data_IF_851149957305
#
_entry.id   IF_851149957305
#
_cell.length_a   1.000
_cell.length_b   1.000
_cell.length_c   1.000
_cell.angle_alpha   90.00
_cell.angle_beta   90.00
_cell.angle_gamma   90.00
#
_symmetry.space_group_name_H-M   'P 1'
#
loop_
_entity.id
_entity.type
_entity.pdbx_description
1 polymer ?
#
# COMPACT_ATOMS: atom_id res chain seq x y z
N UNK A 1 -12.42 -4.56 -15.11
CA UNK A 1 -10.98 -3.96 -13.99
C UNK A 1 -10.79 -2.90 -14.82
N UNK A 2 -10.65 -2.51 -15.68
CA UNK A 2 -10.44 -1.44 -17.16
C UNK A 2 -11.87 -0.19 -16.86
N UNK A 3 -12.88 -0.69 -16.78
CA UNK A 3 -13.83 0.45 -16.23
C UNK A 3 -13.90 1.23 -14.77
N UNK A 4 -13.58 0.27 -13.67
CA UNK A 4 -13.46 0.79 -12.76
C UNK A 4 -12.36 1.67 -12.61
N UNK A 5 -11.37 1.38 -13.61
CA UNK A 5 -9.92 2.22 -13.91
C UNK A 5 -9.89 3.19 -14.33
N UNK A 6 -10.74 3.09 -15.28
CA UNK A 6 -11.05 4.23 -16.19
C UNK A 6 -12.35 5.10 -15.45
N UNK A 7 -13.03 5.30 -14.81
CA UNK A 7 -13.54 5.90 -13.51
C UNK A 7 -12.88 6.48 -12.70
N UNK A 8 -11.97 5.84 -12.22
CA UNK A 8 -11.42 5.79 -11.14
C UNK A 8 -9.89 7.34 -11.93
N UNK A 9 -9.87 7.15 -12.99
CA UNK A 9 -9.01 8.29 -13.82
C UNK A 9 -9.88 9.26 -14.23
N UNK A 10 -10.77 9.54 -14.46
CA UNK A 10 -11.62 10.72 -14.93
C UNK A 10 -12.34 11.00 -13.85
N UNK A 11 -12.94 10.43 -12.65
CA UNK A 11 -13.55 11.43 -11.80
C UNK A 11 -12.91 11.92 -10.99
N UNK A 12 -13.46 13.63 -10.87
CA UNK A 12 -12.16 14.21 -9.84
C UNK A 12 -12.25 13.49 -8.60
N UNK A 13 -11.92 13.91 -7.30
CA UNK A 13 -11.58 13.81 -6.30
C UNK A 13 -12.75 14.76 -5.87
N UNK A 14 -13.53 14.41 -4.86
CA UNK A 14 -13.93 15.03 -4.07
C UNK A 14 -12.85 16.30 -2.94
N UNK A 15 -13.41 17.31 -2.78
CA UNK A 15 -13.18 18.32 -1.87
C UNK A 15 -12.51 17.50 -0.80
N UNK A 16 -11.16 18.09 -0.38
CA UNK A 16 -10.71 17.81 0.39
C UNK A 16 -11.31 18.73 1.44
N UNK A 17 -12.17 18.20 3.09
CA UNK A 17 -12.84 19.30 3.99
C UNK A 17 -13.23 18.20 4.91
N UNK A 18 -13.61 18.67 5.88
CA UNK A 18 -14.12 17.45 7.20
C UNK A 18 -15.16 17.08 7.24
N UNK A 19 -16.27 17.19 5.94
CA UNK A 19 -17.06 16.44 5.62
C UNK A 19 -16.69 14.92 5.11
N UNK A 20 -17.75 14.00 5.33
CA UNK A 20 -17.92 12.61 4.97
C UNK A 20 -18.98 12.11 4.51
N UNK A 21 -18.91 11.03 3.35
CA UNK A 21 -20.03 10.77 2.51
C UNK A 21 -20.85 10.09 3.40
N UNK A 22 -22.53 9.99 3.07
CA UNK A 22 -23.00 8.92 3.88
C UNK A 22 -22.92 7.87 3.87
N UNK A 23 -22.19 7.39 3.02
CA UNK A 23 -21.45 5.96 2.29
C UNK A 23 -20.45 5.73 3.85
N UNK A 24 -19.85 6.69 3.96
CA UNK A 24 -18.75 6.56 4.62
C UNK A 24 -19.78 6.27 6.37
N UNK A 25 -20.66 7.28 6.83
CA UNK A 25 -20.82 7.53 8.20
C UNK A 25 -21.75 7.07 8.52
N UNK A 26 -23.17 6.43 7.32
CA UNK A 26 -23.95 5.53 7.63
C UNK A 26 -24.37 4.25 7.53
N UNK A 27 -23.65 4.06 6.11
CA UNK A 27 -23.56 3.25 5.23
C UNK A 27 -23.02 1.99 4.84
N UNK A 28 -21.44 2.37 6.08
CA UNK A 28 -20.21 1.57 5.53
C UNK A 28 -20.63 0.17 5.97
N UNK A 29 -20.30 -0.69 5.10
CA UNK A 29 -20.67 -2.12 4.72
C UNK A 29 -22.59 -2.63 5.19
N UNK A 30 -22.95 -1.81 4.83
CA UNK A 30 -24.41 -2.09 4.83
C UNK A 30 -24.93 -3.29 3.47
N UNK A 31 -25.50 -4.13 3.99
CA UNK A 31 -25.72 -5.13 3.20
C UNK A 31 -27.03 -4.87 2.88
N UNK A 32 -27.30 -6.20 1.67
CA UNK A 32 -28.74 -5.61 1.24
C UNK A 32 -29.61 -6.74 1.80
N UNK A 33 -29.17 -7.58 2.57
CA UNK A 33 -29.82 -8.48 3.52
C UNK A 33 -30.20 -8.45 4.80
N UNK A 34 -29.61 -7.07 5.24
CA UNK A 34 -29.42 -6.45 6.68
C UNK A 34 -30.77 -5.46 6.59
N UNK A 35 -31.18 -4.66 5.47
CA UNK A 35 -32.00 -3.98 4.69
C UNK A 35 -33.70 -4.83 5.83
N UNK A 36 -33.76 -6.43 4.89
CA UNK A 36 -35.00 -6.61 5.27
C UNK A 36 -35.25 -7.07 6.49
N UNK A 37 -34.15 -7.21 7.68
CA UNK A 37 -33.71 -7.76 9.06
C UNK A 37 -34.35 -6.93 10.08
N UNK A 38 -34.97 -5.51 9.85
CA UNK A 38 -34.98 -4.35 11.20
C UNK A 38 -33.90 -4.78 12.14
N UNK A 39 -32.62 -4.85 11.57
CA UNK A 39 -31.30 -4.93 12.51
C UNK A 39 -30.35 -3.94 12.07
N UNK A 40 -30.02 -3.42 12.88
CA UNK A 40 -29.01 -1.52 12.95
C UNK A 40 -27.76 -1.76 11.98
N UNK A 41 -28.66 -0.80 11.07
CA UNK A 41 -27.70 -0.08 9.70
C UNK A 41 -26.00 0.26 9.59
N UNK A 42 -25.56 0.56 8.56
CA UNK A 42 -24.14 0.36 8.51
C UNK A 42 -23.31 1.55 9.48
N UNK A 43 -22.06 0.73 9.85
CA UNK A 43 -21.19 1.31 10.27
C UNK A 43 -20.93 2.64 9.59
N UNK A 44 -20.28 3.61 11.06
CA UNK A 44 -19.77 4.44 10.90
C UNK A 44 -18.34 4.70 10.66
N UNK A 45 -17.72 5.67 9.95
CA UNK A 45 -16.14 4.87 9.46
C UNK A 45 -14.70 5.87 10.76
N UNK A 46 -16.09 7.33 10.15
CA UNK A 46 -15.58 8.70 11.51
C UNK A 46 -15.57 8.57 12.65
N UNK A 47 -16.61 7.35 12.89
CA UNK A 47 -16.38 7.47 14.48
C UNK A 47 -15.65 6.30 14.92
N UNK A 48 -15.85 4.87 14.42
CA UNK A 48 -14.72 4.33 14.30
C UNK A 48 -13.08 4.54 14.18
N UNK A 49 -12.72 5.52 13.46
CA UNK A 49 -11.88 6.33 13.62
C UNK A 49 -10.84 7.08 14.90
N UNK A 50 -12.31 7.37 15.03
CA UNK A 50 -12.09 8.45 16.71
C UNK A 50 -11.80 7.22 17.83
N UNK A 51 -12.65 6.54 17.85
CA UNK A 51 -12.84 5.21 18.76
C UNK A 51 -11.02 4.48 18.51
N UNK A 52 -10.91 4.69 17.71
CA UNK A 52 -9.73 3.32 17.36
C UNK A 52 -8.23 4.44 18.08
N UNK A 53 -8.83 5.67 17.90
CA UNK A 53 -7.42 6.91 17.89
C UNK A 53 -7.68 6.22 19.41
N UNK A 54 -8.49 6.27 20.22
CA UNK A 54 -8.72 6.66 22.13
C UNK A 54 -8.08 5.04 22.43
N UNK A 55 -8.32 4.00 21.60
CA UNK A 55 -8.23 2.41 21.46
C UNK A 55 -6.84 2.12 21.60
N UNK A 56 -6.11 3.29 20.78
CA UNK A 56 -4.71 3.35 20.74
C UNK A 56 -4.00 4.00 21.45
N UNK A 57 -4.72 4.42 22.14
CA UNK A 57 -3.76 5.13 23.48
C UNK A 57 -3.11 6.76 22.89
N UNK A 58 -3.91 7.26 21.23
CA UNK A 58 -3.01 8.11 20.91
C UNK A 58 -3.41 9.40 22.08
N UNK A 59 -2.26 10.47 22.02
CA UNK A 59 -2.12 11.63 22.69
C UNK A 59 -3.58 12.27 22.00
N UNK A 60 -3.77 13.45 22.63
CA UNK A 60 -4.41 14.75 22.13
C UNK A 60 -4.32 15.68 21.14
N UNK A 61 -4.58 16.25 20.66
CA UNK A 61 -5.06 17.44 19.18
C UNK A 61 -3.47 18.08 19.58
N UNK A 62 -3.71 18.67 20.88
CA UNK A 62 -2.84 19.80 21.25
C UNK A 62 -1.10 19.33 21.61
N UNK A 63 -1.05 17.87 22.12
CA UNK A 63 0.17 17.18 22.06
C UNK A 63 0.74 17.13 21.09
N UNK A 64 0.43 16.76 19.80
CA UNK A 64 0.51 16.39 18.58
C UNK A 64 1.13 17.64 17.81
N UNK A 65 0.22 18.63 17.59
CA UNK A 65 1.16 20.37 17.62
C UNK A 65 2.09 20.75 18.42
N UNK A 66 2.00 20.30 19.39
CA UNK A 66 2.85 20.57 20.32
C UNK A 66 4.63 19.93 19.92
N UNK A 67 4.50 18.22 19.46
CA UNK A 67 5.56 17.42 19.27
C UNK A 67 5.81 17.82 17.93
N UNK A 68 5.26 18.59 16.93
CA UNK A 68 5.47 19.10 15.43
C UNK A 68 5.93 21.00 15.21
N UNK A 69 6.13 21.38 16.65
CA UNK A 69 6.57 22.67 17.06
C UNK A 69 5.53 23.42 16.37
N UNK A 70 4.65 22.70 15.95
CA UNK A 70 3.22 24.38 15.69
C UNK A 70 2.78 24.92 16.65
N UNK A 71 2.38 26.26 16.19
CA UNK A 71 1.35 27.02 17.05
C UNK A 71 0.73 26.48 17.80
N UNK A 72 0.63 27.12 19.01
CA UNK A 72 0.21 25.80 20.35
C UNK A 72 -1.68 26.30 20.01
N UNK A 73 -2.26 24.91 20.14
CA UNK A 73 -3.69 25.50 21.00
C UNK A 73 -4.51 24.92 22.07
N UNK A 74 -3.48 25.21 22.79
CA UNK A 74 -4.03 24.96 24.18
C UNK A 74 -5.29 25.29 25.08
N UNK A 75 -6.09 26.43 24.02
CA UNK A 75 -7.11 27.45 24.36
C UNK A 75 -8.27 27.42 23.51
N UNK A 76 -9.51 27.42 23.14
CA UNK A 76 -10.03 27.70 22.16
C UNK A 76 -9.97 28.99 21.60
N UNK A 77 -9.23 29.94 22.15
CA UNK A 77 -8.83 31.01 21.23
C UNK A 77 -7.76 31.22 20.26
N UNK A 78 -6.78 30.26 20.92
CA UNK A 78 -5.54 29.82 20.12
C UNK A 78 -6.47 28.95 19.35
N UNK A 79 -6.51 28.02 19.36
CA UNK A 79 -7.53 26.67 18.90
C UNK A 79 -8.02 27.94 16.74
N UNK A 80 -8.72 29.02 17.16
CA UNK A 80 -9.70 29.71 16.15
C UNK A 80 -8.43 29.87 15.05
N UNK A 81 -7.25 30.12 15.36
CA UNK A 81 -6.38 31.02 14.34
C UNK A 81 -5.01 28.89 13.69
N UNK A 82 -6.05 28.02 14.72
CA UNK A 82 -5.57 26.54 13.68
C UNK A 82 -6.39 26.01 12.85
N UNK A 83 -7.59 26.08 12.90
CA UNK A 83 -8.59 25.01 12.80
C UNK A 83 -10.00 25.83 11.92
N UNK A 84 -10.59 25.13 10.58
CA UNK A 84 -11.72 26.25 10.18
C UNK A 84 -13.15 26.33 11.46
N UNK A 85 -13.51 27.57 11.31
CA UNK A 85 -14.61 28.05 12.32
C UNK A 85 -15.80 27.26 12.43
N UNK A 86 -16.29 26.19 11.56
CA UNK A 86 -17.64 25.22 11.83
C UNK A 86 -16.86 24.36 12.59
N UNK A 87 -16.01 23.43 12.43
CA UNK A 87 -15.35 22.81 13.28
C UNK A 87 -15.16 23.41 14.44
N UNK A 88 -14.50 24.15 15.19
CA UNK A 88 -14.59 24.83 16.00
C UNK A 88 -15.68 25.19 17.17
N UNK A 89 -16.83 25.09 16.14
CA UNK A 89 -18.08 25.48 16.87
C UNK A 89 -18.81 24.09 17.33
N UNK A 90 -18.12 23.04 16.45
CA UNK A 90 -18.69 21.90 16.93
C UNK A 90 -17.68 21.33 17.76
N UNK A 91 -16.97 21.23 17.72
CA UNK A 91 -15.54 21.00 18.71
C UNK A 91 -16.10 21.50 20.43
N UNK A 92 -16.43 22.79 20.22
CA UNK A 92 -16.89 23.28 21.71
C UNK A 92 -18.44 22.97 22.04
N UNK A 93 -18.86 22.23 21.16
CA UNK A 93 -20.21 21.98 21.96
C UNK A 93 -20.10 20.25 22.24
N UNK A 94 -18.82 19.47 21.68
CA UNK A 94 -18.83 18.07 21.70
C UNK A 94 -17.77 17.75 22.88
N UNK A 95 -16.46 18.55 23.14
CA UNK A 95 -15.96 18.62 23.53
C UNK A 95 -15.76 19.33 24.96
N UNK A 96 -15.52 19.38 26.37
CA UNK A 96 -15.55 20.04 27.40
C UNK A 96 -14.14 21.05 27.23
N UNK A 97 -12.79 20.72 27.18
CA UNK A 97 -11.98 21.32 27.05
C UNK A 97 -10.81 21.04 25.80
N UNK A 98 -10.05 21.71 25.11
CA UNK A 98 -8.77 21.98 23.94
C UNK A 98 -8.08 20.44 24.36
N UNK A 99 -7.78 20.07 25.40
CA UNK A 99 -6.62 19.03 26.13
C UNK A 99 -8.04 17.75 25.25
N UNK A 100 -8.87 17.90 25.53
CA UNK A 100 -9.63 16.86 25.38
C UNK A 100 -10.08 15.78 23.81
N UNK A 101 -9.23 17.12 22.58
CA UNK A 101 -9.93 16.98 21.11
C UNK A 101 -8.96 15.92 20.70
N UNK A 102 -9.60 14.84 20.13
CA UNK A 102 -8.97 13.66 19.45
C UNK A 102 -8.07 14.10 18.17
N UNK A 103 -7.01 13.24 18.00
CA UNK A 103 -6.03 13.82 17.29
C UNK A 103 -6.66 13.70 15.69
N UNK A 104 -7.30 12.71 15.51
CA UNK A 104 -7.89 12.94 14.31
C UNK A 104 -8.83 14.27 13.77
N UNK A 105 -9.82 14.17 14.19
CA UNK A 105 -10.61 15.14 14.60
C UNK A 105 -9.88 16.50 14.70
N UNK A 106 -9.25 16.71 15.30
CA UNK A 106 -8.22 18.42 15.33
C UNK A 106 -7.46 18.60 14.09
N UNK A 107 -6.96 17.51 13.99
CA UNK A 107 -5.91 17.62 12.27
C UNK A 107 -6.79 17.56 10.91
N UNK A 108 -7.78 17.07 10.84
CA UNK A 108 -8.75 17.22 9.44
C UNK A 108 -9.14 18.57 9.99
N UNK A 109 -9.57 19.23 10.53
CA UNK A 109 -9.76 20.40 10.77
C UNK A 109 -9.24 21.53 10.70
N UNK A 110 -7.58 21.32 10.52
CA UNK A 110 -6.44 22.23 9.75
C UNK A 110 -7.09 22.57 8.42
N UNK A 111 -6.84 23.57 7.81
CA UNK A 111 -6.95 23.91 5.99
C UNK A 111 -6.07 23.42 6.06
N UNK A 112 -5.86 22.92 4.39
CA UNK A 112 -4.64 22.83 3.70
C UNK A 112 -3.81 23.62 3.43
N UNK A 113 -2.46 23.17 3.62
CA UNK A 113 -1.26 24.01 2.88
C UNK A 113 -0.96 24.22 1.87
N UNK A 114 -0.21 25.26 1.79
CA UNK A 114 -0.50 26.05 0.29
C UNK A 114 0.25 24.52 -1.03
N UNK A 115 -0.66 24.46 -1.67
CA UNK A 115 0.24 23.27 -2.99
C UNK A 115 -0.50 21.69 -2.03
N UNK A 116 -0.77 21.66 -0.92
CA UNK A 116 -0.86 20.30 -0.39
C UNK A 116 -2.61 20.22 -0.20
N UNK A 117 -3.07 19.13 0.09
CA UNK A 117 -4.64 18.85 0.13
C UNK A 117 -4.84 18.45 1.29
N UNK A 118 -3.36 18.66 2.37
CA UNK A 118 -3.84 18.54 4.07
C UNK A 118 -3.31 19.68 5.25
N UNK A 119 -3.66 19.80 6.16
CA UNK A 119 -3.27 20.83 7.37
C UNK A 119 -1.96 20.80 7.41
N UNK A 120 -1.68 21.62 8.30
CA UNK A 120 -0.14 21.31 8.97
C UNK A 120 0.52 20.37 9.72
N UNK A 121 -0.61 20.02 10.80
CA UNK A 121 -0.09 18.83 11.51
C UNK A 121 -0.03 17.21 10.52
N UNK A 122 -1.04 17.22 9.92
CA UNK A 122 -1.07 16.26 9.17
C UNK A 122 0.06 15.94 7.85
N UNK A 123 0.80 17.16 7.41
CA UNK A 123 2.14 17.63 6.57
C UNK A 123 2.66 17.04 7.58
N UNK A 124 3.12 17.67 8.94
CA UNK A 124 4.22 16.95 9.59
C UNK A 124 4.46 15.69 10.08
N UNK A 125 3.20 15.10 10.13
CA UNK A 125 3.36 13.97 10.56
C UNK A 125 3.43 13.14 9.58
N UNK A 126 2.94 12.70 8.43
CA UNK A 126 3.36 12.30 7.21
C UNK A 126 4.19 12.63 6.56
N UNK A 127 5.11 13.76 6.45
CA UNK A 127 6.40 14.34 6.25
C UNK A 127 7.54 13.10 7.05
N UNK A 128 7.38 13.01 8.58
CA UNK A 128 8.19 12.68 9.25
C UNK A 128 8.43 10.90 9.11
N UNK A 129 7.22 10.36 8.78
CA UNK A 129 6.97 9.26 8.57
C UNK A 129 7.18 8.48 7.36
N UNK A 130 7.37 9.27 6.19
CA UNK A 130 8.04 9.16 4.71
C UNK A 130 9.51 9.18 4.34
N UNK A 131 10.01 9.96 5.47
CA UNK A 131 11.02 10.37 5.43
C UNK A 131 11.86 9.48 6.22
N UNK A 132 11.45 8.89 7.43
CA UNK A 132 12.04 7.16 7.72
C UNK A 132 11.72 6.21 6.92
N UNK A 133 10.84 6.20 6.68
CA UNK A 133 10.33 4.80 5.86
C UNK A 133 11.27 5.00 4.56
N UNK A 134 11.55 6.00 3.87
CA UNK A 134 12.78 6.47 2.90
C UNK A 134 14.28 5.40 2.94
N UNK A 135 14.52 6.79 4.75
CA UNK A 135 16.24 6.55 4.79
C UNK A 135 16.53 5.66 5.90
N UNK A 136 15.36 4.68 6.79
CA UNK A 136 15.57 3.65 6.96
C UNK A 136 15.49 1.99 6.10
N UNK A 137 14.93 2.11 4.91
CA UNK A 137 15.19 1.06 3.67
C UNK A 137 15.97 1.14 3.39
N UNK A 138 16.45 -0.49 3.76
CA UNK A 138 18.24 -0.77 3.20
C UNK A 138 17.86 -1.19 1.73
N UNK A 139 16.42 -1.45 1.16
CA UNK A 139 16.22 -1.72 -0.56
C UNK A 139 15.90 -0.33 -1.12
N UNK A 140 15.84 1.19 -0.42
CA UNK A 140 15.37 1.85 -1.09
C UNK A 140 16.00 2.19 -2.78
N UNK A 141 15.14 2.22 -3.59
CA UNK A 141 15.55 2.55 -5.14
C UNK A 141 16.66 3.01 -5.45
N UNK A 142 16.49 4.01 -4.81
CA UNK A 142 17.79 5.72 -4.90
C UNK A 142 19.05 5.07 -4.08
N UNK A 143 19.29 4.04 -3.22
CA UNK A 143 20.17 3.80 -2.92
C UNK A 143 21.45 3.58 -3.58
N UNK A 144 23.19 4.19 -3.13
CA UNK A 144 23.83 4.55 -3.95
C UNK A 144 24.88 3.54 -4.29
N UNK A 145 24.64 2.52 -3.06
CA UNK A 145 25.97 1.56 -2.42
C UNK A 145 25.30 0.42 -1.76
N UNK A 146 25.80 -1.00 -2.22
CA UNK A 146 25.64 -2.05 -1.80
C UNK A 146 25.65 -2.71 -2.87
N UNK A 147 25.17 -4.13 -2.62
CA UNK A 147 24.43 -5.12 -3.79
C UNK A 147 23.26 -5.21 -4.22
N UNK A 148 22.33 -4.28 -3.48
CA UNK A 148 21.29 -3.87 -4.17
C UNK A 148 20.54 -2.91 -4.80
N UNK A 149 22.01 -2.27 -4.93
CA UNK A 149 21.92 -0.95 -5.85
C UNK A 149 21.39 -1.00 -7.01
N UNK A 150 20.49 0.09 -8.06
CA UNK A 150 20.05 -0.73 -9.00
C UNK A 150 21.83 0.74 -10.16
N UNK A 151 21.89 0.11 -11.26
CA UNK A 151 22.61 0.60 -12.49
C UNK A 151 21.93 2.08 -12.78
N UNK A 152 22.77 2.94 -12.90
CA UNK A 152 22.41 4.34 -13.63
C UNK A 152 21.56 4.32 -14.95
N UNK A 153 20.97 3.34 -15.68
CA UNK A 153 20.40 3.10 -16.49
C UNK A 153 19.07 2.73 -15.98
N UNK A 154 19.20 1.76 -15.59
CA UNK A 154 17.94 1.15 -14.40
C UNK A 154 17.53 2.00 -14.24
N UNK A 155 17.97 3.04 -13.33
CA UNK A 155 17.36 3.89 -11.75
C UNK A 155 16.54 5.42 -13.15
N UNK A 156 17.11 5.22 -13.97
CA UNK A 156 16.88 6.17 -15.37
C UNK A 156 15.46 5.77 -16.01
N UNK A 157 14.81 4.54 -16.20
CA UNK A 157 13.33 3.83 -16.43
C UNK A 157 12.93 4.23 -15.44
N UNK A 158 13.68 3.74 -14.00
CA UNK A 158 12.51 4.16 -12.58
C UNK A 158 11.65 5.47 -12.86
N UNK A 159 12.96 6.41 -12.39
CA UNK A 159 12.63 7.89 -12.74
C UNK A 159 11.59 8.34 -13.71
N UNK A 160 11.47 7.64 -15.21
CA UNK A 160 10.76 7.95 -16.17
C UNK A 160 9.57 7.50 -15.95
N UNK A 161 9.39 6.31 -14.92
CA UNK A 161 8.11 5.67 -14.92
C UNK A 161 6.89 6.51 -14.14
N UNK A 162 6.40 6.66 -15.17
CA UNK A 162 4.40 7.02 -14.76
C UNK A 162 3.01 6.15 -14.18
N UNK A 163 2.56 6.74 -13.80
CA UNK A 163 1.33 5.69 -12.83
C UNK A 163 0.61 5.83 -14.21
N UNK A 164 0.52 6.45 -15.09
CA UNK A 164 -0.66 6.61 -16.72
C UNK A 164 0.65 5.55 -17.37
N UNK A 165 1.61 5.46 -17.19
CA UNK A 165 2.51 4.30 -17.93
C UNK A 165 1.84 3.04 -17.22
N UNK A 166 2.26 3.01 -16.49
CA UNK A 166 1.92 1.70 -16.08
C UNK A 166 0.55 0.70 -16.50
N UNK A 167 -0.60 2.08 -15.96
CA UNK A 167 -2.08 1.43 -16.60
C UNK A 167 -2.10 1.50 -18.11
N UNK A 168 -1.41 2.21 -18.46
CA UNK A 168 -1.28 2.21 -20.20
C UNK A 168 -1.08 0.98 -20.75
N UNK A 169 0.33 0.57 -19.67
CA UNK A 169 0.93 -1.52 -20.17
C UNK A 169 0.06 -2.29 -19.61
N UNK A 170 -1.28 -2.21 -18.87
CA UNK A 170 -1.60 -3.42 -18.07
C UNK A 170 -3.17 -3.36 -18.46
N UNK A 171 -3.56 -2.32 -19.19
CA UNK A 171 -5.29 -2.41 -19.72
C UNK A 171 -5.47 -2.24 -20.52
N UNK A 172 -6.55 -2.91 -21.20
CA UNK A 172 -6.48 -3.50 -22.41
C UNK A 172 -7.27 -2.54 -22.94
N UNK A 173 -8.68 -2.09 -22.32
CA UNK A 173 -10.02 -1.01 -23.00
C UNK A 173 -9.34 1.07 -22.85
N UNK A 174 -8.18 0.87 -21.92
CA UNK A 174 -7.74 2.40 -21.53
C UNK A 174 -6.98 2.67 -22.81
N UNK A 175 -7.29 3.19 -23.34
CA UNK A 175 -6.20 3.78 -24.83
C UNK A 175 -5.74 4.75 -24.88
N UNK A 176 -5.93 5.93 -23.77
CA UNK A 176 -5.83 7.04 -23.35
C UNK A 176 -5.76 7.07 -22.04
N UNK A 177 -4.88 8.83 -21.77
CA UNK A 177 -4.74 8.90 -20.31
C UNK A 177 -3.90 10.17 -20.03
N UNK A 178 -4.13 10.71 -18.99
CA UNK A 178 -3.43 12.37 -18.71
C UNK A 178 -2.12 12.01 -18.27
N UNK A 179 -1.05 13.29 -18.77
CA UNK A 179 0.47 12.44 -18.78
C UNK A 179 0.45 12.09 -16.85
N UNK A 180 0.28 13.26 -16.32
CA UNK A 180 0.23 13.32 -14.53
C UNK A 180 -1.06 13.05 -14.11
N UNK A 181 -1.48 11.54 -13.96
CA UNK A 181 -2.57 10.45 -13.69
C UNK A 181 -2.97 11.62 -12.56
N UNK A 182 -2.36 11.81 -11.27
CA UNK A 182 -2.76 12.39 -9.84
C UNK A 182 -2.93 14.10 -10.18
N UNK A 183 -2.99 14.27 -11.80
CA UNK A 183 -3.40 16.40 -11.61
C UNK A 183 -4.33 16.44 -12.37
N UNK A 184 -5.43 17.31 -12.02
CA UNK A 184 -6.38 17.39 -12.95
C UNK A 184 -6.69 17.50 -14.61
N UNK A 185 -7.13 16.65 -15.32
CA UNK A 185 -7.30 16.64 -16.97
C UNK A 185 -6.89 18.34 -17.19
N UNK A 186 -6.11 18.47 -17.68
CA UNK A 186 -6.44 20.11 -18.61
C UNK A 186 -5.53 20.20 -19.70
N UNK A 187 -6.21 20.80 -20.86
CA UNK A 187 -5.84 20.40 -22.08
C UNK A 187 -4.27 21.05 -22.54
N UNK A 188 -4.10 22.09 -22.07
CA UNK A 188 -2.71 23.05 -22.03
C UNK A 188 -2.10 22.41 -21.22
N UNK A 189 -1.92 21.93 -20.07
CA UNK A 189 -1.19 21.68 -18.95
C UNK A 189 -1.17 20.09 -18.64
N UNK A 190 -1.95 19.50 -18.68
CA UNK A 190 -2.05 17.96 -18.56
C UNK A 190 -2.86 16.89 -19.46
N UNK A 191 -3.00 17.31 -21.01
CA UNK A 191 -3.59 16.84 -21.91
C UNK A 191 -3.46 14.92 -21.48
N UNK A 192 -4.95 14.54 -22.01
CA UNK A 192 -4.75 12.73 -22.34
C UNK A 192 -4.04 12.88 -23.84
N UNK A 193 -3.15 11.52 -24.08
CA UNK A 193 -2.24 11.05 -24.63
C UNK A 193 -2.77 9.88 -24.68
N UNK A 194 -2.82 9.09 -26.33
CA UNK A 194 -2.71 7.44 -26.93
C UNK A 194 -1.41 6.90 -25.92
N UNK A 195 -1.85 5.96 -24.98
CA UNK A 195 -1.09 5.19 -24.60
C UNK A 195 0.01 4.29 -25.35
N UNK A 196 0.34 4.58 -26.45
CA UNK A 196 1.49 4.47 -27.26
C UNK A 196 2.51 5.69 -26.89
N UNK A 197 2.44 7.01 -26.59
CA UNK A 197 3.27 7.65 -26.10
C UNK A 197 3.41 7.86 -25.03
N UNK A 198 3.08 6.72 -24.12
CA UNK A 198 2.99 7.16 -22.74
C UNK A 198 3.56 6.06 -21.79
N UNK A 199 3.58 4.60 -22.77
CA UNK A 199 4.64 3.30 -22.55
C UNK A 199 5.83 3.62 -22.68
N UNK A 200 7.00 3.82 -22.35
CA UNK A 200 8.00 3.92 -23.01
C UNK A 200 9.11 2.99 -22.08
N UNK A 201 8.69 2.28 -21.07
CA UNK A 201 9.67 1.49 -20.26
C UNK A 201 10.09 0.49 -21.07
N UNK A 202 11.61 1.27 -21.05
CA UNK A 202 12.81 0.17 -21.54
C UNK A 202 13.30 -1.03 -20.36
N UNK A 203 13.23 -2.21 -20.87
CA UNK A 203 13.72 -3.67 -20.07
C UNK A 203 14.91 -3.65 -20.28
N UNK A 204 15.62 -3.16 -21.19
CA UNK A 204 16.76 -3.46 -21.42
C UNK A 204 17.99 -3.79 -20.68
N UNK A 205 17.86 -2.19 -19.66
CA UNK A 205 19.05 -2.16 -18.90
C UNK A 205 18.85 -3.30 -17.19
N UNK A 206 17.56 -3.93 -17.68
CA UNK A 206 17.61 -5.36 -16.28
C UNK A 206 18.30 -6.94 -17.20
N UNK A 207 18.37 -6.69 -18.23
CA UNK A 207 18.66 -7.99 -18.80
C UNK A 207 20.26 -8.28 -18.19
N UNK A 208 20.36 -9.34 -18.03
CA UNK A 208 21.19 -10.22 -16.87
C UNK A 208 22.08 -11.01 -18.40
N UNK A 209 23.29 -10.68 -18.58
CA UNK A 209 24.10 -11.22 -19.28
C UNK A 209 24.63 -12.69 -18.61
N UNK A 210 24.80 -13.90 -19.59
CA UNK A 210 25.50 -15.24 -18.90
C UNK A 210 26.55 -14.56 -18.54
N UNK A 211 27.43 -14.01 -18.70
CA UNK A 211 29.06 -13.52 -17.97
C UNK A 211 28.99 -13.08 -16.77
N UNK A 212 27.77 -12.25 -16.30
CA UNK A 212 27.48 -11.31 -15.42
C UNK A 212 27.12 -12.09 -14.22
N UNK A 213 26.74 -13.91 -14.20
CA UNK A 213 26.35 -14.70 -13.28
C UNK A 213 27.50 -15.42 -12.78
N UNK A 214 28.55 -15.59 -13.90
CA UNK A 214 29.70 -16.79 -13.46
C UNK A 214 30.87 -15.67 -12.62
N UNK A 215 30.29 -13.88 -12.10
CA UNK A 215 31.16 -13.33 -11.50
C UNK A 215 30.87 -13.30 -9.94
N UNK A 216 29.51 -13.61 -9.83
CA UNK A 216 28.63 -13.68 -8.58
C UNK A 216 28.42 -14.71 -7.34
N UNK A 217 28.86 -15.95 -8.11
CA UNK A 217 29.10 -17.03 -6.99
C UNK A 217 30.18 -17.53 -6.15
N UNK A 218 30.83 -16.45 -4.98
CA UNK A 218 31.54 -16.78 -4.73
C UNK A 218 30.55 -17.32 -3.24
N UNK A 219 29.64 -18.59 -3.38
CA UNK A 219 29.00 -18.99 -1.95
C UNK A 219 29.87 -19.66 -1.20
N UNK A 220 29.60 -18.79 0.27
CA UNK A 220 30.36 -19.19 1.49
C UNK A 220 29.80 -20.55 1.96
N UNK A 221 29.90 -21.54 1.39
CA UNK A 221 30.09 -23.00 1.80
C UNK A 221 30.94 -23.45 2.43
N UNK A 222 31.63 -22.94 3.66
CA UNK A 222 32.49 -23.89 4.27
C UNK A 222 31.71 -23.91 5.99
N UNK A 223 31.06 -25.02 6.09
CA UNK A 223 30.36 -25.32 7.31
C UNK A 223 28.91 -24.83 7.67
N UNK A 224 28.16 -25.71 6.80
CA UNK A 224 26.85 -26.21 7.06
C UNK A 224 26.83 -27.61 6.15
N UNK A 225 26.82 -29.05 6.12
CA UNK A 225 26.67 -29.69 5.28
C UNK A 225 25.42 -30.14 5.22
N UNK A 226 24.62 -30.01 4.25
CA UNK A 226 24.05 -30.72 3.15
C UNK A 226 24.14 -31.35 2.18
N UNK A 227 24.37 -32.46 1.87
CA UNK A 227 24.89 -33.54 1.05
C UNK A 227 23.74 -33.94 -0.26
N UNK A 228 23.51 -34.02 -1.19
CA UNK A 228 22.36 -35.01 -1.99
C UNK A 228 21.94 -33.79 -2.80
N UNK A 229 21.49 -33.71 -4.07
CA UNK A 229 21.02 -34.81 -5.18
C UNK A 229 22.23 -34.46 -6.47
N UNK A 230 22.67 -35.84 -6.39
CA UNK A 230 23.45 -35.70 -7.74
C UNK A 230 23.04 -36.41 -8.87
N UNK A 231 22.62 -36.14 -10.33
CA UNK A 231 22.01 -36.77 -11.45
C UNK A 231 22.56 -36.29 -12.44
N UNK A 232 24.02 -36.90 -13.23
CA UNK A 232 24.52 -35.73 -13.80
C UNK A 232 23.97 -36.64 -15.52
N UNK A 233 23.33 -35.75 -16.06
CA UNK A 233 22.76 -36.21 -17.48
C UNK A 233 24.44 -36.21 -18.46
N UNK A 234 24.74 -37.05 -18.70
CA UNK A 234 25.74 -37.26 -20.05
C UNK A 234 25.00 -37.87 -21.24
N UNK A 235 25.34 -36.80 -22.63
CA UNK A 235 24.82 -36.80 -23.28
C UNK A 235 24.91 -38.39 -24.53
N UNK A 236 24.23 -39.38 -24.79
CA UNK A 236 24.48 -39.75 -26.27
C UNK A 236 23.79 -40.35 -26.96
N UNK A 237 23.79 -40.24 -28.42
CA UNK A 237 22.72 -40.07 -29.32
C UNK A 237 22.09 -41.17 -29.82
N UNK A 238 20.96 -41.46 -30.49
CA UNK A 238 20.03 -41.45 -31.31
C UNK A 238 19.92 -43.41 -31.39
N UNK A 239 18.54 -43.82 -31.54
CA UNK A 239 17.44 -44.55 -32.22
C UNK A 239 16.33 -44.53 -32.17
N UNK A 240 15.78 -45.07 -32.73
CA UNK A 240 14.12 -44.90 -33.77
C UNK A 240 13.20 -45.61 -33.42
N UNK A 241 11.88 -45.39 -33.24
CA UNK A 241 10.52 -46.05 -32.98
C UNK A 241 9.53 -46.80 -32.27
N UNK A 242 8.75 -46.49 -32.03
CA UNK A 242 7.67 -47.33 -31.78
C UNK A 242 6.14 -46.64 -30.92
N UNK A 243 5.09 -46.74 -32.12
CA UNK A 243 3.89 -46.35 -30.66
C UNK A 243 2.73 -47.71 -30.42
N UNK A 244 2.47 -46.94 -29.39
CA UNK A 244 1.01 -47.21 -29.59
C UNK A 244 0.69 -46.87 -27.12
N UNK A 245 -0.31 -46.43 -27.12
CA UNK A 245 -1.58 -46.13 -26.37
C UNK A 245 -1.60 -47.28 -25.09
N UNK A 246 -1.89 -47.34 -24.35
CA UNK A 246 -3.48 -48.07 -23.39
C UNK A 246 -3.05 -47.86 -21.74
N UNK A 247 -3.77 -47.20 -21.19
CA UNK A 247 -4.44 -47.44 -19.99
C UNK A 247 -4.64 -48.43 -19.47
N UNK A 248 -4.64 -49.45 -18.51
CA UNK A 248 -6.14 -48.86 -17.14
C UNK A 248 -5.87 -48.95 -15.71
N UNK A 249 -6.54 -48.44 -15.40
CA UNK A 249 -7.43 -49.04 -14.20
C UNK A 249 -6.91 -49.03 -12.71
N UNK A 250 -7.12 -48.57 -11.18
CA UNK A 250 -7.79 -48.85 -10.46
C UNK A 250 -8.11 -50.30 -9.79
N UNK A 251 -7.28 -50.15 -8.68
CA UNK A 251 -8.36 -50.70 -7.06
C UNK A 251 -8.15 -50.15 -5.88
N UNK A 252 -9.64 -50.09 -4.86
CA UNK A 252 -9.23 -49.09 -4.34
C UNK A 252 -9.53 -50.33 -3.26
N UNK A 253 -8.94 -50.47 -1.74
CA UNK A 253 -9.36 -51.03 -0.77
C UNK A 253 -8.72 -49.86 0.60
N UNK A 254 -9.73 -49.85 1.34
CA UNK A 254 -10.34 -49.10 2.61
C UNK A 254 -9.77 -49.58 3.72
N UNK A 255 -9.32 -48.93 4.83
CA UNK A 255 -9.41 -49.42 6.49
C UNK A 255 -8.59 -49.51 6.79
N UNK A 256 -8.36 -48.35 7.80
CA UNK A 256 -8.87 -48.60 9.25
C UNK A 256 -7.82 -47.77 10.38
N UNK A 257 -8.78 -46.87 10.52
CA UNK A 257 -8.33 -45.92 12.06
C UNK A 257 -7.63 -46.63 13.44
N UNK A 258 -6.61 -46.26 14.31
CA UNK A 258 -6.21 -46.77 15.34
C UNK A 258 -5.68 -45.42 16.13
N UNK A 259 -5.79 -45.18 17.15
CA UNK A 259 -5.96 -43.94 18.60
C UNK A 259 -4.61 -43.77 18.86
N UNK A 260 -4.08 -42.72 19.32
CA UNK A 260 -3.40 -42.23 20.46
C UNK A 260 -2.66 -43.49 21.15
N UNK A 261 -1.32 -42.97 21.62
CA UNK A 261 -0.75 -42.30 22.42
C UNK A 261 0.25 -41.41 22.67
N UNK A 262 0.01 -40.37 23.70
CA UNK A 262 0.99 -39.11 23.76
C UNK A 262 1.60 -39.30 25.05
N UNK A 263 3.15 -39.36 24.71
CA UNK A 263 4.13 -38.73 26.10
C UNK A 263 4.51 -37.59 26.13
N UNK A 264 4.06 -36.45 27.15
CA UNK A 264 4.73 -35.41 26.98
C UNK A 264 6.24 -35.67 27.91
N UNK A 265 7.38 -35.23 27.70
CA UNK A 265 8.27 -34.73 28.05
C UNK A 265 8.69 -33.27 28.18
N UNK A 266 8.87 -32.65 29.28
CA UNK A 266 9.04 -31.39 29.98
C UNK A 266 10.62 -31.18 30.21
N UNK A 267 10.74 -29.44 29.72
CA UNK A 267 12.26 -29.43 30.00
C UNK A 267 12.10 -27.63 30.62
N UNK A 268 12.86 -28.17 31.89
CA UNK A 268 12.99 -26.94 32.49
C UNK A 268 13.60 -25.65 32.28
N UNK A 269 13.18 -24.24 32.88
CA UNK A 269 13.70 -22.81 32.75
C UNK A 269 15.30 -22.88 33.42
N UNK A 270 16.01 -21.87 32.86
CA UNK A 270 17.13 -21.28 33.28
C UNK A 270 16.89 -20.06 32.58
#
# INVERSE_FOLDING_TARGET
LDDAIGGAMSTPLGKYDQFFTTELTERLFEKSEDLLHDRPCGLDLVSLNIQRGRDHGLPSYPHWRKHCRLPPVDTWAQMADAVDPGSLDQMKKMYAEPENIDVYSGALSEPPVKGGVVGPLITCLLGDQFVRLKQGDSFWYERRRGPQRFTRDQLQQIYNTKLSSIICRNSDAITHSPVDLMRKVDRNQNPERPCSELDTFDFGPFRERKKDLVGRVKVATAKVGVLVIQTSSTSSTEASVGTSATEPSTTTTTGAEATTTTTVASVPSI
#
